data_IF_429434464254
#
_entry.id   IF_429434464254
#
_cell.length_a   1.000
_cell.length_b   1.000
_cell.length_c   1.000
_cell.angle_alpha   90.00
_cell.angle_beta   90.00
_cell.angle_gamma   90.00
#
_symmetry.space_group_name_H-M   'P 1'
#
loop_
_entity.id
_entity.type
_entity.pdbx_description
1 polymer ?
#
# COMPACT_ATOMS: atom_id res chain seq x y z
N UNK A 1 -27.14 2.51 9.33
CA UNK A 1 -26.98 3.95 8.38
C UNK A 1 -27.42 5.43 9.21
N UNK A 2 -27.55 5.31 10.61
CA UNK A 2 -27.75 6.16 11.17
C UNK A 2 -26.05 6.35 12.25
N UNK A 3 -25.18 5.26 12.33
CA UNK A 3 -24.18 5.57 12.38
C UNK A 3 -23.26 6.03 11.67
N UNK A 4 -22.76 6.17 10.34
CA UNK A 4 -22.04 6.81 9.39
C UNK A 4 -22.26 7.94 9.19
N UNK A 5 -23.22 8.38 9.44
CA UNK A 5 -23.27 10.13 9.14
C UNK A 5 -23.12 10.83 10.28
N UNK A 6 -22.84 10.27 11.87
CA UNK A 6 -22.57 10.86 13.26
C UNK A 6 -21.30 10.63 13.32
N UNK A 7 -20.32 9.35 12.76
CA UNK A 7 -19.54 9.30 12.58
C UNK A 7 -18.20 10.66 11.98
N UNK A 8 -19.36 10.56 10.93
CA UNK A 8 -18.32 11.79 9.55
C UNK A 8 -18.69 13.41 10.28
N UNK A 9 -19.65 13.73 10.73
CA UNK A 9 -20.10 14.85 11.22
C UNK A 9 -18.87 14.93 12.50
N UNK A 10 -18.66 13.71 13.33
CA UNK A 10 -17.62 13.90 14.77
C UNK A 10 -16.31 13.90 13.63
N UNK A 11 -15.66 13.58 12.97
CA UNK A 11 -14.45 13.76 12.19
C UNK A 11 -14.50 15.17 11.85
N UNK A 12 -15.44 15.61 10.58
CA UNK A 12 -15.45 16.76 10.42
C UNK A 12 -15.10 17.88 11.45
N UNK A 13 -15.75 17.80 12.70
CA UNK A 13 -15.83 18.81 14.11
C UNK A 13 -14.22 18.47 14.21
N UNK A 14 -13.84 17.34 14.36
CA UNK A 14 -11.99 16.92 14.80
C UNK A 14 -11.08 18.03 13.90
N UNK A 15 -11.37 17.43 12.75
CA UNK A 15 -10.78 18.19 11.61
C UNK A 15 -11.15 19.89 12.03
N UNK A 16 -11.87 20.66 11.60
CA UNK A 16 -11.79 22.08 12.04
C UNK A 16 -11.36 22.56 13.31
N UNK A 17 -11.55 21.50 14.65
CA UNK A 17 -10.78 22.58 15.38
C UNK A 17 -9.31 22.19 15.64
N UNK A 18 -8.81 21.08 15.44
CA UNK A 18 -7.67 20.64 15.29
C UNK A 18 -6.82 21.15 14.51
N UNK A 19 -7.41 21.42 13.11
CA UNK A 19 -6.47 22.00 11.89
C UNK A 19 -5.93 23.27 12.42
N UNK A 20 -6.75 24.27 13.27
CA UNK A 20 -6.65 25.77 13.13
C UNK A 20 -5.33 25.72 14.61
N UNK A 21 -4.96 24.43 15.26
CA UNK A 21 -3.98 24.55 16.45
C UNK A 21 -2.77 25.30 15.08
N UNK A 22 -1.40 26.15 15.96
CA UNK A 22 -0.68 26.36 15.36
C UNK A 22 0.52 25.29 15.14
N UNK A 23 1.19 25.18 14.04
CA UNK A 23 1.93 24.21 13.42
C UNK A 23 1.86 22.93 12.86
N UNK A 24 -0.22 22.62 13.39
CA UNK A 24 -0.64 21.83 12.69
C UNK A 24 -0.80 21.33 11.28
N UNK A 25 0.13 20.56 10.55
CA UNK A 25 0.07 20.41 8.87
C UNK A 25 -0.42 19.01 8.25
N UNK A 26 -0.89 18.18 9.40
CA UNK A 26 -1.35 16.99 8.96
C UNK A 26 -2.67 16.34 10.02
N UNK A 27 -3.89 15.34 9.88
CA UNK A 27 -4.58 14.63 10.57
C UNK A 27 -4.61 13.79 9.82
N UNK A 28 -4.31 12.76 10.31
CA UNK A 28 -4.30 11.06 10.05
C UNK A 28 -5.18 10.29 10.55
N UNK A 29 -6.46 10.09 10.20
CA UNK A 29 -7.37 8.90 11.05
C UNK A 29 -6.44 7.24 11.20
N UNK A 30 -6.12 6.61 12.13
CA UNK A 30 -5.68 5.50 11.52
C UNK A 30 -6.77 4.28 12.92
N UNK A 31 -6.24 3.05 13.21
CA UNK A 31 -6.88 2.30 14.20
C UNK A 31 -8.19 1.45 13.68
N UNK A 32 -9.36 1.25 14.48
CA UNK A 32 -10.21 0.56 13.79
C UNK A 32 -11.03 1.18 12.92
N UNK A 33 -11.54 2.60 13.27
CA UNK A 33 -12.41 3.32 12.60
C UNK A 33 -11.79 3.72 11.25
N UNK A 34 -10.62 3.52 11.17
CA UNK A 34 -9.59 3.68 9.67
C UNK A 34 -9.84 2.64 8.85
N UNK A 35 -9.86 1.22 9.40
CA UNK A 35 -10.21 0.01 8.92
C UNK A 35 -11.31 -0.37 8.82
N UNK A 36 -11.92 0.14 9.23
CA UNK A 36 -13.88 -0.11 9.09
C UNK A 36 -14.43 -1.15 10.09
N UNK A 37 -13.53 -1.22 11.01
CA UNK A 37 -13.77 -2.75 11.97
C UNK A 37 -14.36 -1.77 13.49
N UNK A 38 -14.61 -0.53 13.72
CA UNK A 38 -15.15 -0.45 15.14
C UNK A 38 -16.68 -0.30 15.11
N UNK A 39 -16.86 -0.17 16.38
CA UNK A 39 -18.29 -0.60 16.97
C UNK A 39 -18.56 1.08 17.65
N UNK A 40 -19.73 0.89 18.47
CA UNK A 40 -20.44 1.95 18.82
C UNK A 40 -19.36 2.42 20.25
N UNK A 41 -18.35 1.69 20.83
CA UNK A 41 -17.32 1.98 21.65
C UNK A 41 -16.17 2.64 21.59
N UNK A 42 -16.12 2.08 20.29
CA UNK A 42 -14.37 2.45 19.55
C UNK A 42 -14.10 3.75 19.66
N UNK A 43 -12.54 4.00 20.21
CA UNK A 43 -11.81 5.33 20.20
C UNK A 43 -11.59 5.73 18.76
N UNK A 44 -11.39 7.06 18.20
CA UNK A 44 -11.14 7.50 17.11
C UNK A 44 -9.66 7.85 17.72
N UNK A 45 -8.70 6.87 16.60
CA UNK A 45 -7.11 7.05 16.70
C UNK A 45 -6.81 8.22 16.01
N UNK A 46 -5.80 9.18 16.13
CA UNK A 46 -5.30 10.20 15.30
C UNK A 46 -3.83 10.27 15.46
N UNK A 47 -3.02 10.46 14.26
CA UNK A 47 -2.03 10.73 13.75
C UNK A 47 -2.13 12.40 13.55
N UNK A 48 -1.51 13.60 14.48
CA UNK A 48 -1.65 15.03 14.42
C UNK A 48 -0.15 15.31 13.60
N UNK A 49 0.11 15.84 12.54
CA UNK A 49 1.51 16.32 12.34
C UNK A 49 1.77 17.66 12.68
N UNK A 50 2.81 17.39 12.67
CA UNK A 50 3.37 19.07 13.11
C UNK A 50 4.80 19.19 12.08
N UNK A 51 4.80 20.50 11.47
CA UNK A 51 5.91 20.92 10.94
C UNK A 51 6.96 21.28 11.57
N UNK A 52 7.44 21.46 12.80
CA UNK A 52 8.43 21.29 13.57
C UNK A 52 8.01 20.72 15.41
N UNK A 53 9.10 20.46 15.72
CA UNK A 53 9.17 19.57 16.83
C UNK A 53 9.08 21.21 18.02
N UNK A 54 9.43 22.16 17.97
CA UNK A 54 9.11 23.24 18.87
C UNK A 54 7.28 23.33 18.84
N UNK A 55 6.63 23.85 17.82
CA UNK A 55 5.26 23.57 17.46
C UNK A 55 4.55 22.31 18.28
N UNK A 56 5.25 21.48 17.69
CA UNK A 56 4.55 20.30 18.19
C UNK A 56 4.63 20.07 19.85
N UNK A 57 5.63 20.59 20.11
CA UNK A 57 5.66 20.53 21.95
C UNK A 57 5.14 21.83 22.37
N UNK A 58 5.02 23.04 21.66
CA UNK A 58 4.37 23.58 22.36
C UNK A 58 2.90 23.47 22.27
N UNK A 59 2.42 23.44 21.27
CA UNK A 59 0.64 23.35 20.71
C UNK A 59 -0.02 21.75 21.10
N UNK A 60 0.57 20.67 21.32
CA UNK A 60 0.26 19.54 21.71
C UNK A 60 -0.82 19.57 22.54
N UNK A 61 -0.72 20.17 23.67
CA UNK A 61 -1.79 20.61 24.45
C UNK A 61 -3.32 20.96 24.12
N UNK A 62 -3.00 21.38 23.32
CA UNK A 62 -4.10 22.41 22.53
C UNK A 62 -4.48 21.62 21.59
N UNK A 63 -4.30 20.83 21.21
CA UNK A 63 -4.44 19.43 20.54
C UNK A 63 -5.85 18.73 21.02
N UNK A 64 -5.50 18.20 22.60
CA UNK A 64 -5.89 17.19 23.26
C UNK A 64 -7.42 18.16 23.41
N UNK A 65 -7.29 19.42 23.45
CA UNK A 65 -8.21 20.51 24.41
C UNK A 65 -9.35 20.97 23.35
N UNK A 66 -9.01 20.68 22.22
CA UNK A 66 -9.41 20.96 21.10
C UNK A 66 -10.91 20.11 20.67
N UNK A 67 -9.83 18.94 20.76
CA UNK A 67 -10.72 17.60 20.51
C UNK A 67 -12.38 17.47 21.64
N UNK A 68 -13.43 17.66 20.81
CA UNK A 68 -14.87 17.61 21.70
C UNK A 68 -14.53 16.38 22.38
N UNK A 69 -15.13 17.18 23.98
CA UNK A 69 -14.65 16.13 25.13
C UNK A 69 -15.82 14.95 25.21
N UNK A 70 -16.38 15.03 24.13
CA UNK A 70 -18.20 13.64 24.04
C UNK A 70 -17.73 12.50 22.91
N UNK A 71 -16.18 12.81 22.52
CA UNK A 71 -15.68 11.45 21.43
C UNK A 71 -14.44 10.88 22.19
N UNK A 72 -14.84 9.83 22.32
CA UNK A 72 -13.20 9.04 22.76
C UNK A 72 -12.74 9.13 21.47
N UNK A 73 -11.26 9.88 22.10
CA UNK A 73 -10.37 9.92 20.77
C UNK A 73 -9.29 10.04 21.23
N UNK A 74 -8.27 9.53 20.86
CA UNK A 74 -6.84 9.48 21.34
C UNK A 74 -6.15 9.61 20.35
N UNK A 75 -5.20 10.59 20.49
CA UNK A 75 -4.13 11.98 19.44
C UNK A 75 -3.03 11.12 20.00
N UNK A 76 -1.92 11.17 18.91
CA UNK A 76 -0.35 11.20 19.15
C UNK A 76 0.06 12.31 18.07
N UNK A 77 0.50 13.09 18.70
CA UNK A 77 1.30 14.24 17.67
C UNK A 77 2.39 13.55 17.43
N UNK A 78 2.61 13.80 16.38
CA UNK A 78 3.88 13.88 16.11
C UNK A 78 4.49 14.57 14.81
N UNK A 79 6.31 15.17 14.63
CA UNK A 79 6.92 15.70 13.48
C UNK A 79 8.02 14.99 12.87
N UNK A 80 8.73 15.54 11.96
CA UNK A 80 9.43 14.49 11.20
C UNK A 80 10.86 14.10 11.67
N UNK A 81 11.48 14.66 12.94
CA UNK A 81 12.47 13.84 14.12
C UNK A 81 11.40 12.63 15.05
N UNK A 82 10.09 13.18 15.49
CA UNK A 82 9.73 12.05 16.17
C UNK A 82 9.24 11.14 15.51
N UNK A 83 8.33 11.29 14.19
CA UNK A 83 8.24 10.07 12.97
C UNK A 83 9.46 8.86 12.87
N UNK A 84 10.49 9.19 13.02
CA UNK A 84 11.60 8.65 12.65
C UNK A 84 12.03 7.60 13.91
N UNK A 85 11.58 8.03 15.43
CA UNK A 85 11.66 6.84 16.26
C UNK A 85 10.21 6.52 16.52
N UNK A 86 9.13 6.32 16.25
CA UNK A 86 8.31 5.98 16.03
C UNK A 86 8.72 4.21 15.86
N UNK A 87 7.64 3.23 16.41
CA UNK A 87 8.17 1.88 16.11
C UNK A 87 7.44 1.91 14.94
N UNK A 88 8.51 1.24 14.04
CA UNK A 88 8.09 1.00 12.15
C UNK A 88 7.00 0.09 11.95
N UNK A 89 5.95 -0.60 12.86
CA UNK A 89 5.40 -1.57 12.52
C UNK A 89 3.98 -0.71 12.70
N UNK A 90 3.63 0.37 13.74
CA UNK A 90 2.90 1.50 13.73
C UNK A 90 2.72 2.28 12.63
N UNK A 91 4.26 2.81 12.44
CA UNK A 91 3.91 3.69 11.08
C UNK A 91 3.74 2.87 9.67
N UNK A 92 4.15 1.89 9.29
CA UNK A 92 3.62 0.79 8.80
C UNK A 92 2.44 0.52 8.20
N UNK A 93 1.19 0.68 9.61
CA UNK A 93 -0.55 0.63 9.77
C UNK A 93 -0.58 1.44 8.88
N UNK A 94 0.30 2.82 9.83
CA UNK A 94 -0.53 4.17 9.53
C UNK A 94 -0.57 4.63 7.94
N UNK A 95 0.46 4.37 7.56
CA UNK A 95 0.78 3.94 5.76
C UNK A 95 -0.03 3.43 5.21
N UNK A 96 -0.58 2.01 5.14
CA UNK A 96 -1.08 1.36 5.20
C UNK A 96 -2.55 1.45 4.72
N UNK A 97 -3.33 1.67 6.12
CA UNK A 97 -4.56 2.16 6.41
C UNK A 97 -5.45 3.18 7.09
N UNK A 98 -3.99 4.19 6.98
CA UNK A 98 -4.12 5.47 7.12
C UNK A 98 -5.20 6.24 6.82
N UNK A 99 -6.56 6.88 7.06
CA UNK A 99 -7.17 7.63 6.34
C UNK A 99 -6.66 9.22 6.35
N UNK A 100 -5.52 10.28 5.22
CA UNK A 100 -5.81 11.53 5.26
C UNK A 100 -6.87 12.41 5.84
N UNK A 101 -7.20 13.09 7.23
CA UNK A 101 -8.31 14.10 7.24
C UNK A 101 -7.96 15.48 6.60
N UNK A 102 -6.92 15.39 7.12
CA UNK A 102 -6.37 17.31 6.81
C UNK A 102 -4.44 17.32 6.26
N UNK A 103 -4.03 18.01 5.45
CA UNK A 103 -3.41 18.01 4.78
C UNK A 103 -3.19 19.40 4.27
N UNK A 104 -1.49 20.17 5.00
CA UNK A 104 -1.37 21.48 4.46
C UNK A 104 -0.06 21.54 4.28
N UNK A 105 0.35 22.10 3.11
CA UNK A 105 1.92 22.34 2.97
C UNK A 105 2.18 23.12 4.40
N UNK A 106 3.67 22.50 5.03
CA UNK A 106 4.70 21.90 4.16
C UNK A 106 4.66 20.45 3.83
N UNK A 107 3.50 20.05 4.58
CA UNK A 107 3.23 18.25 4.32
C UNK A 107 3.12 17.67 2.90
N UNK A 108 4.43 16.89 2.33
CA UNK A 108 4.57 16.52 0.91
C UNK A 108 4.70 14.79 1.15
N UNK A 109 3.53 14.19 0.58
CA UNK A 109 3.22 13.14 0.27
C UNK A 109 3.69 12.27 -0.82
N UNK A 110 5.04 11.96 -1.45
CA UNK A 110 5.39 11.20 -2.32
C UNK A 110 4.90 9.98 -2.59
N UNK A 111 3.82 9.45 -3.50
CA UNK A 111 3.74 8.21 -4.08
C UNK A 111 4.23 8.00 -4.71
N UNK A 112 5.24 6.75 -4.39
CA UNK A 112 6.22 5.87 -4.84
C UNK A 112 5.22 4.38 -5.94
N UNK A 113 4.18 4.77 -5.25
CA UNK A 113 3.59 3.75 -5.71
C UNK A 113 2.03 3.84 -6.24
N UNK A 114 1.96 4.90 -6.91
CA UNK A 114 0.80 5.54 -7.90
C UNK A 114 0.99 5.05 -8.82
N UNK A 115 0.02 4.31 -9.11
CA UNK A 115 -0.10 3.25 -10.30
C UNK A 115 0.62 2.55 -10.39
N UNK A 116 1.32 1.33 -9.15
CA UNK A 116 1.95 0.50 -8.89
C UNK A 116 0.91 -1.37 -9.84
N UNK A 117 1.67 -1.74 -10.12
CA UNK A 117 0.84 -3.05 -10.51
C UNK A 117 1.46 -4.26 -9.22
N UNK A 118 0.13 -4.84 -9.10
CA UNK A 118 0.46 -5.78 -8.09
C UNK A 118 0.87 -7.24 -9.27
N UNK A 119 1.65 -7.54 -8.85
CA UNK A 119 2.56 -9.19 -9.28
C UNK A 119 3.19 -9.74 -8.64
N UNK A 120 2.94 -11.45 -9.03
CA UNK A 120 3.35 -12.11 -8.32
C UNK A 120 5.30 -12.74 -9.03
N UNK A 121 5.70 -12.55 -8.43
CA UNK A 121 7.34 -13.74 -8.71
C UNK A 121 6.50 -15.19 -8.26
N UNK A 122 6.85 -16.01 -8.94
CA UNK A 122 6.46 -17.71 -8.52
C UNK A 122 7.75 -18.42 -8.95
N UNK A 123 8.17 -18.89 -8.05
CA UNK A 123 9.08 -19.73 -8.17
C UNK A 123 8.75 -20.66 -8.05
N UNK A 124 9.23 -22.06 -9.47
CA UNK A 124 8.46 -23.41 -8.89
C UNK A 124 9.90 -24.45 -9.64
N UNK A 125 9.00 -25.62 -9.28
CA UNK A 125 10.28 -26.50 -9.22
C UNK A 125 9.93 -27.84 -10.01
N UNK A 126 10.32 -27.77 -11.03
CA UNK A 126 10.51 -29.36 -12.56
C UNK A 126 10.89 -30.74 -12.55
N UNK A 127 11.89 -30.57 -10.90
CA UNK A 127 12.80 -31.47 -10.39
C UNK A 127 12.15 -32.96 -10.51
N UNK A 128 10.44 -33.15 -9.59
CA UNK A 128 10.14 -34.28 -9.69
C UNK A 128 8.87 -34.67 -10.63
N UNK A 129 9.36 -34.18 -11.88
CA UNK A 129 8.35 -34.18 -13.00
C UNK A 129 9.49 -35.34 -14.13
N UNK A 130 8.88 -35.92 -14.47
CA UNK A 130 9.43 -37.06 -15.94
C UNK A 130 9.90 -35.74 -17.49
N UNK A 131 10.84 -35.92 -17.54
CA UNK A 131 11.67 -35.20 -19.07
C UNK A 131 10.63 -35.20 -19.92
N UNK A 132 9.65 -35.64 -20.32
CA UNK A 132 8.77 -35.34 -20.99
C UNK A 132 7.48 -34.08 -20.44
N UNK A 133 7.59 -34.26 -19.72
CA UNK A 133 6.81 -33.34 -18.97
C UNK A 133 7.57 -31.95 -18.51
N UNK A 134 8.26 -31.77 -17.98
CA UNK A 134 9.26 -30.87 -18.04
C UNK A 134 9.49 -30.05 -18.92
N UNK A 135 9.58 -30.47 -20.72
CA UNK A 135 9.43 -29.87 -21.67
C UNK A 135 7.68 -29.55 -22.10
N UNK A 136 7.03 -30.27 -21.53
CA UNK A 136 5.59 -29.85 -21.65
C UNK A 136 5.14 -28.57 -21.24
N UNK A 137 5.29 -28.86 -19.70
CA UNK A 137 5.54 -27.64 -18.75
C UNK A 137 6.12 -26.34 -18.99
N UNK A 138 7.13 -26.64 -19.74
CA UNK A 138 8.41 -25.11 -20.04
C UNK A 138 7.67 -24.79 -21.37
N UNK A 139 7.58 -25.42 -22.36
CA UNK A 139 6.82 -24.82 -23.50
C UNK A 139 5.24 -23.86 -23.47
N UNK A 140 4.24 -24.76 -22.46
CA UNK A 140 3.19 -24.05 -22.07
C UNK A 140 2.98 -22.86 -21.75
N UNK A 141 4.52 -22.63 -20.46
CA UNK A 141 4.94 -21.40 -20.07
C UNK A 141 5.26 -20.38 -20.80
N UNK A 142 6.34 -21.26 -21.37
CA UNK A 142 7.25 -19.78 -22.02
C UNK A 142 7.01 -20.23 -24.03
N UNK A 143 6.89 -20.71 -24.45
CA UNK A 143 6.48 -21.05 -25.57
C UNK A 143 7.86 -21.43 -26.24
N UNK A 144 8.09 -21.63 -27.53
CA UNK A 144 9.16 -22.02 -28.23
C UNK A 144 9.97 -21.68 -30.01
N UNK A 145 10.73 -21.66 -30.07
CA UNK A 145 11.20 -21.18 -31.39
C UNK A 145 11.31 -21.93 -32.52
N UNK A 146 10.15 -21.82 -33.38
CA UNK A 146 10.77 -22.68 -34.47
C UNK A 146 10.84 -22.33 -35.57
N UNK A 147 12.06 -22.51 -36.26
CA UNK A 147 12.76 -21.38 -37.36
C UNK A 147 12.39 -20.19 -37.18
N UNK A 148 11.74 -19.41 -38.31
CA UNK A 148 11.87 -17.77 -37.93
C UNK A 148 10.44 -17.10 -37.46
N UNK A 149 9.61 -18.77 -36.95
CA UNK A 149 8.46 -17.79 -35.85
C UNK A 149 8.61 -18.50 -34.43
N UNK A 150 8.56 -17.15 -33.78
CA UNK A 150 8.86 -17.41 -32.17
C UNK A 150 6.88 -17.47 -31.19
N UNK A 151 6.58 -18.52 -31.12
CA UNK A 151 5.34 -18.85 -30.60
C UNK A 151 5.85 -18.33 -28.72
N UNK A 152 4.73 -17.40 -28.71
CA UNK A 152 4.85 -16.91 -27.43
C UNK A 152 4.13 -17.55 -26.26
N UNK A 153 4.51 -17.98 -24.58
CA UNK A 153 4.38 -19.02 -23.60
C UNK A 153 3.08 -17.89 -23.15
N UNK A 154 2.56 -18.72 -22.33
CA UNK A 154 1.35 -18.27 -21.18
C UNK A 154 1.87 -16.96 -20.46
N UNK A 155 3.12 -17.37 -20.37
CA UNK A 155 3.38 -16.14 -19.30
C UNK A 155 3.11 -14.64 -19.87
N UNK A 156 4.29 -15.00 -21.29
CA UNK A 156 4.00 -13.99 -22.07
C UNK A 156 3.08 -13.04 -22.24
N UNK A 157 2.15 -14.19 -23.01
CA UNK A 157 0.36 -13.84 -23.62
C UNK A 157 -0.16 -13.15 -22.29
N UNK A 158 0.38 -13.48 -21.01
CA UNK A 158 -0.37 -13.06 -20.26
C UNK A 158 0.09 -11.95 -19.29
N UNK A 159 0.63 -10.74 -19.89
CA UNK A 159 1.77 -10.01 -19.44
C UNK A 159 2.85 -10.03 -18.52
N UNK A 160 2.80 -11.36 -18.14
CA UNK A 160 4.01 -11.71 -17.31
C UNK A 160 5.51 -11.93 -18.14
N UNK A 161 6.52 -11.98 -17.02
CA UNK A 161 7.83 -11.98 -17.84
C UNK A 161 8.97 -13.11 -17.22
N UNK A 162 9.43 -13.82 -17.58
CA UNK A 162 10.50 -15.00 -17.29
C UNK A 162 11.79 -14.24 -16.79
N UNK A 163 11.51 -14.21 -15.76
CA UNK A 163 12.48 -14.02 -14.70
C UNK A 163 14.22 -14.54 -14.81
N UNK A 164 14.38 -16.39 -14.76
CA UNK A 164 15.11 -17.16 -15.15
C UNK A 164 14.43 -18.53 -14.60
N UNK A 165 15.48 -19.73 -14.58
CA UNK A 165 15.00 -20.57 -14.62
C UNK A 165 14.03 -21.31 -13.12
N UNK A 166 13.23 -21.91 -13.53
CA UNK A 166 12.28 -22.06 -12.52
C UNK A 166 11.57 -20.55 -11.79
N UNK A 167 11.39 -19.83 -12.70
CA UNK A 167 10.73 -18.42 -11.77
C UNK A 167 10.58 -17.03 -13.06
N UNK A 168 9.12 -16.77 -12.54
CA UNK A 168 8.80 -15.97 -13.68
C UNK A 168 7.77 -15.21 -12.90
N UNK A 169 7.36 -13.86 -13.19
CA UNK A 169 6.58 -12.71 -12.91
C UNK A 169 5.55 -12.14 -13.39
N UNK A 170 4.57 -12.24 -12.82
CA UNK A 170 2.97 -12.27 -13.73
C UNK A 170 1.87 -11.12 -12.97
N UNK A 171 1.30 -10.40 -13.62
CA UNK A 171 0.21 -9.75 -13.14
C UNK A 171 -0.62 -10.58 -12.46
N UNK A 172 -0.66 -10.23 -11.19
CA UNK A 172 -2.09 -10.80 -9.67
C UNK A 172 -3.46 -11.20 -10.60
N UNK A 173 -3.91 -10.23 -11.52
CA UNK A 173 -5.06 -10.64 -12.07
C UNK A 173 -5.18 -11.59 -13.35
N UNK A 174 -4.02 -12.05 -13.26
CA UNK A 174 -3.66 -13.14 -14.65
C UNK A 174 -3.35 -14.49 -13.96
N UNK A 175 -2.59 -14.39 -12.73
CA UNK A 175 -1.82 -15.21 -12.38
C UNK A 175 -2.47 -16.95 -12.14
N UNK A 176 -4.11 -16.63 -11.91
CA UNK A 176 -4.79 -17.66 -11.52
C UNK A 176 -4.09 -18.94 -12.62
N UNK A 177 -4.85 -18.24 -14.22
CA UNK A 177 -4.43 -19.13 -15.31
C UNK A 177 -3.15 -19.78 -16.09
N UNK A 178 -2.03 -19.04 -15.53
CA UNK A 178 -0.91 -19.93 -15.50
C UNK A 178 -0.35 -20.39 -14.01
N UNK A 179 -1.17 -20.40 -12.95
CA UNK A 179 -0.88 -21.29 -11.76
C UNK A 179 -1.70 -22.73 -12.37
N UNK A 180 -2.30 -22.32 -12.83
CA UNK A 180 -3.33 -23.46 -13.17
C UNK A 180 -2.90 -24.47 -13.94
N UNK A 181 -1.76 -23.84 -14.93
CA UNK A 181 -0.83 -24.52 -15.81
C UNK A 181 0.32 -25.63 -14.44
N UNK A 182 0.52 -24.67 -13.43
CA UNK A 182 1.07 -25.66 -12.72
C UNK A 182 0.66 -26.88 -12.10
N UNK A 183 -0.38 -26.16 -11.68
CA UNK A 183 -1.36 -26.77 -10.42
C UNK A 183 -1.67 -28.61 -11.59
N UNK A 184 -1.99 -28.41 -12.66
CA UNK A 184 -2.69 -29.27 -13.67
C UNK A 184 -1.44 -30.41 -13.92
N UNK A 185 0.11 -29.51 -13.87
CA UNK A 185 0.99 -30.59 -13.81
C UNK A 185 1.52 -31.18 -12.36
N UNK A 186 1.08 -31.10 -10.92
CA UNK A 186 1.65 -31.08 -9.70
C UNK A 186 2.98 -30.60 -9.82
N UNK A 187 2.98 -29.83 -10.25
CA UNK A 187 4.58 -28.79 -10.23
C UNK A 187 4.21 -27.89 -9.02
N UNK A 188 5.37 -28.30 -7.55
CA UNK A 188 5.62 -27.48 -6.29
C UNK A 188 5.95 -25.97 -6.77
N UNK A 189 5.08 -25.16 -6.15
CA UNK A 189 5.41 -23.91 -6.35
C UNK A 189 5.30 -22.78 -5.33
N UNK A 190 6.18 -22.01 -5.48
CA UNK A 190 5.67 -20.52 -4.21
C UNK A 190 5.77 -19.33 -5.12
N UNK A 191 4.93 -18.47 -4.44
CA UNK A 191 4.54 -16.67 -4.57
C UNK A 191 4.82 -15.94 -3.69
N UNK A 192 5.37 -14.26 -3.63
CA UNK A 192 5.66 -13.52 -3.48
C UNK A 192 5.09 -12.62 -4.40
N UNK A 193 4.23 -12.18 -3.48
CA UNK A 193 3.63 -10.39 -4.26
C UNK A 193 4.68 -9.30 -4.04
N UNK A 194 4.51 -9.02 -4.94
CA UNK A 194 5.51 -7.74 -5.46
C UNK A 194 4.94 -6.41 -6.03
N UNK A 195 4.99 -5.30 -5.71
CA UNK A 195 4.54 -4.06 -6.36
C UNK A 195 5.31 -3.47 -7.02
N UNK A 196 4.99 -3.33 -8.86
CA UNK A 196 5.76 -2.79 -9.54
C UNK A 196 5.37 -1.60 -9.90
N UNK A 197 6.16 -0.08 -9.36
CA UNK A 197 5.87 0.58 -10.26
C UNK A 197 5.18 0.78 -11.65
N UNK A 198 4.19 1.01 -12.07
CA UNK A 198 3.59 1.14 -13.50
C UNK A 198 4.79 2.18 -14.02
N UNK A 199 5.71 1.73 -14.78
CA UNK A 199 6.50 3.22 -15.73
C UNK A 199 5.34 3.95 -16.88
N UNK A 200 4.40 4.22 -16.00
CA UNK A 200 3.60 5.58 -16.75
C UNK A 200 4.77 6.71 -16.74
N UNK A 201 4.90 7.29 -17.66
CA UNK A 201 5.64 8.43 -17.75
C UNK A 201 5.28 9.53 -16.81
N UNK A 202 6.31 9.80 -15.74
CA UNK A 202 6.09 11.01 -14.92
C UNK A 202 7.28 11.45 -14.94
N UNK A 203 6.85 12.74 -16.49
CA UNK A 203 7.61 13.94 -16.49
C UNK A 203 7.87 14.98 -15.31
N UNK A 204 8.91 14.58 -14.92
CA UNK A 204 9.36 15.94 -13.66
C UNK A 204 8.50 17.34 -13.92
N UNK A 205 7.89 17.11 -12.91
CA UNK A 205 6.96 18.63 -13.14
C UNK A 205 8.09 20.03 -12.53
N UNK A 206 8.55 20.60 -13.02
CA UNK A 206 9.45 21.77 -13.37
C UNK A 206 9.51 22.40 -12.27
N UNK A 207 8.83 22.15 -10.97
CA UNK A 207 8.90 23.29 -9.94
C UNK A 207 9.59 23.03 -8.50
N UNK A 208 10.48 22.45 -8.35
CA UNK A 208 11.49 22.24 -7.61
C UNK A 208 13.15 22.82 -8.09
N UNK A 209 13.15 24.17 -8.29
CA UNK A 209 14.51 25.27 -8.25
C UNK A 209 13.89 26.42 -7.82
N UNK A 210 13.98 26.48 -6.62
CA UNK A 210 13.62 27.72 -5.57
C UNK A 210 14.49 27.67 -4.39
#
# INVERSE_FOLDING_TARGET
MRSVGRLESSLSEIVNTVKTVDGVVGIILFGSVARGEADEGSDIDLLVLFEDEDKMRMNEWEVTRRIPPNLFTQSICACASTLKMMNPVFLQSVLEEGLILYAQYPLVLRSRLANAVVCFIVTYSLEELPQREKKRVNYKLFGRRMAERRYLGLVEERGGRHLGRGCFLIPKENAEVVLNVLNEHNVKYESIEVYIPNKAQVGTPAFLQL
#
